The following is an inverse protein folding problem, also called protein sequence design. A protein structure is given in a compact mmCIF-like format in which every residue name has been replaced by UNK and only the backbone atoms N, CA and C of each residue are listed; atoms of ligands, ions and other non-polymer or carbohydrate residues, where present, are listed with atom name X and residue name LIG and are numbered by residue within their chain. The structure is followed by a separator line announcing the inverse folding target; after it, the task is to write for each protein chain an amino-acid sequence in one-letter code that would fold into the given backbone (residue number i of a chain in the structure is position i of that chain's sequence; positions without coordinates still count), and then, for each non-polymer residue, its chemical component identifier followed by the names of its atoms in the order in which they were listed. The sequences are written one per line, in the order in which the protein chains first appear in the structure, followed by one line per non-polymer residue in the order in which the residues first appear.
data_IF_533258398509
#
_entry.id   IF_533258398509
#
_cell.length_a   1.000
_cell.length_b   1.000
_cell.length_c   1.000
_cell.angle_alpha   90.00
_cell.angle_beta   90.00
_cell.angle_gamma   90.00
#
_symmetry.space_group_name_H-M   'P 1'
#
loop_
_entity.id
_entity.type
_entity.pdbx_description
1 polymer ?
#
# COMPACT_ATOMS: atom_id res chain seq x y z
N UNK A 1 -0.94 -5.10 9.94
CA UNK A 1 -0.95 -6.52 11.19
C UNK A 1 -1.65 -5.60 11.86
N UNK A 2 -2.09 -6.45 12.94
CA UNK A 2 -2.42 -6.42 14.13
C UNK A 2 -1.80 -6.33 15.19
N UNK A 3 -0.97 -5.97 16.06
CA UNK A 3 -0.31 -6.45 17.11
C UNK A 3 -1.15 -7.24 18.20
N UNK A 4 -1.17 -8.41 17.95
CA UNK A 4 -2.16 -9.04 19.67
C UNK A 4 -2.19 -8.31 20.97
N UNK A 5 -2.52 -8.63 21.91
CA UNK A 5 -2.75 -7.89 23.21
C UNK A 5 -2.59 -9.56 23.27
N UNK A 6 -1.05 -9.71 24.31
CA UNK A 6 -0.88 -10.77 25.45
C UNK A 6 -1.64 -10.86 26.42
N UNK A 7 -2.32 -11.84 26.66
CA UNK A 7 -2.96 -12.35 27.93
C UNK A 7 -2.78 -13.81 28.02
N UNK A 8 -2.21 -14.47 29.07
CA UNK A 8 -2.47 -15.85 28.87
C UNK A 8 -3.77 -16.72 29.80
N UNK A 9 -4.33 -15.84 30.27
CA UNK A 9 -5.62 -16.18 31.26
C UNK A 9 -6.43 -16.51 30.29
N UNK A 10 -6.75 -17.97 29.78
CA UNK A 10 -8.41 -18.45 29.17
C UNK A 10 -7.61 -19.00 27.75
N UNK A 11 -6.32 -18.87 27.34
CA UNK A 11 -6.21 -19.29 26.13
C UNK A 11 -5.10 -20.47 26.16
N UNK A 12 -5.15 -21.56 25.54
CA UNK A 12 -5.01 -23.25 25.67
C UNK A 12 -3.84 -23.29 25.06
N UNK A 13 -4.76 -22.31 23.66
CA UNK A 13 -3.62 -22.64 22.38
C UNK A 13 -2.36 -21.29 22.52
N UNK A 14 -1.87 -20.82 23.32
CA UNK A 14 -0.87 -20.41 23.66
C UNK A 14 0.21 -21.12 24.35
N UNK A 15 1.62 -20.76 23.99
CA UNK A 15 2.06 -21.56 24.67
C UNK A 15 3.63 -20.86 24.71
N UNK A 16 3.63 -19.83 23.97
CA UNK A 16 4.85 -18.76 24.16
C UNK A 16 5.09 -17.88 25.12
N UNK A 17 6.07 -17.49 25.32
CA UNK A 17 6.23 -16.42 26.66
C UNK A 17 6.28 -14.94 25.71
N UNK A 18 5.92 -13.65 26.98
CA UNK A 18 5.62 -12.62 26.10
C UNK A 18 6.56 -11.52 25.47
N UNK A 19 8.15 -12.23 25.52
CA UNK A 19 8.88 -12.11 24.87
C UNK A 19 8.62 -12.57 23.40
N UNK A 20 8.96 -13.84 23.72
CA UNK A 20 8.62 -14.60 22.32
C UNK A 20 6.77 -14.19 21.51
N UNK A 21 6.11 -14.04 22.14
CA UNK A 21 5.17 -13.24 21.22
C UNK A 21 5.20 -11.97 20.59
N UNK A 22 6.37 -10.97 21.47
CA UNK A 22 6.58 -10.27 20.82
C UNK A 22 7.23 -9.85 19.39
N UNK A 23 8.25 -11.11 19.57
CA UNK A 23 8.93 -11.61 18.49
C UNK A 23 8.13 -12.27 17.35
N UNK A 24 7.06 -12.82 17.70
CA UNK A 24 6.09 -13.71 16.81
C UNK A 24 5.78 -12.11 15.79
N UNK A 25 4.83 -11.29 16.52
CA UNK A 25 4.43 -10.00 16.18
C UNK A 25 4.95 -9.55 15.28
N UNK A 26 6.69 -9.29 15.47
CA UNK A 26 7.48 -8.46 14.50
C UNK A 26 7.83 -9.90 13.54
N UNK A 27 7.65 -10.55 13.13
CA UNK A 27 7.96 -11.64 12.48
C UNK A 27 6.64 -11.79 11.64
N UNK A 28 5.15 -11.52 12.00
CA UNK A 28 4.44 -11.73 11.27
C UNK A 28 4.24 -10.49 10.19
N UNK A 29 4.46 -9.37 11.20
CA UNK A 29 4.40 -7.90 10.43
C UNK A 29 5.10 -7.49 9.52
N UNK A 30 6.18 -8.38 9.94
CA UNK A 30 7.38 -8.45 8.63
C UNK A 30 7.01 -9.20 7.56
N UNK A 31 6.51 -10.68 7.50
CA UNK A 31 5.78 -11.13 6.43
C UNK A 31 4.53 -10.68 5.63
N UNK A 32 4.14 -9.63 5.93
CA UNK A 32 3.45 -8.81 5.54
C UNK A 32 3.81 -7.30 4.49
N UNK A 33 4.89 -7.31 5.19
CA UNK A 33 5.96 -6.00 4.30
C UNK A 33 6.12 -6.29 2.87
N UNK A 34 5.09 -5.00 2.34
CA UNK A 34 5.19 -4.99 0.75
C UNK A 34 3.57 -4.98 0.18
N UNK A 35 2.63 -5.77 1.02
CA UNK A 35 1.61 -5.49 0.93
C UNK A 35 0.79 -4.22 0.50
N UNK A 36 0.33 -4.10 -0.77
CA UNK A 36 -0.47 -2.66 -1.41
C UNK A 36 -0.89 -1.83 0.13
N UNK A 37 -2.01 -2.98 0.60
CA UNK A 37 -2.79 -2.15 1.57
C UNK A 37 -2.22 -2.86 3.59
N UNK A 38 -1.74 -2.17 3.90
CA UNK A 38 -0.84 -2.22 5.46
C UNK A 38 -1.19 -1.60 5.82
N UNK A 39 -1.82 -1.71 6.94
CA UNK A 39 -2.02 -0.54 8.27
C UNK A 39 -1.27 -1.18 9.30
N UNK A 40 -1.16 -0.81 10.63
CA UNK A 40 -0.92 -1.32 11.84
C UNK A 40 -1.64 -0.44 12.20
N UNK A 41 -1.77 -1.90 13.97
CA UNK A 41 -2.79 -1.46 14.79
C UNK A 41 -1.82 -2.03 16.12
N UNK A 42 -0.74 -0.87 16.72
CA UNK A 42 -0.19 -0.65 17.69
C UNK A 42 -0.73 -0.79 19.27
N UNK A 43 -0.25 -1.21 20.37
CA UNK A 43 -0.57 -1.41 21.60
C UNK A 43 -0.14 -0.23 22.41
N UNK A 44 -0.17 1.36 21.65
CA UNK A 44 0.36 2.42 22.44
C UNK A 44 -1.03 2.75 22.91
N UNK A 45 -2.50 2.35 23.02
CA UNK A 45 -3.28 3.00 23.52
C UNK A 45 -3.82 1.56 24.35
N UNK A 46 -5.12 2.20 25.09
CA UNK A 46 -5.91 0.88 25.81
C UNK A 46 -6.26 0.06 25.22
N UNK A 47 -7.13 -0.93 25.14
CA UNK A 47 -7.62 -2.28 24.83
C UNK A 47 -8.43 -1.50 23.71
N UNK A 48 -9.68 -0.87 24.22
CA UNK A 48 -10.74 -0.07 23.80
C UNK A 48 -10.47 0.43 22.75
N UNK A 49 -9.84 1.70 22.59
CA UNK A 49 -9.45 2.67 21.66
C UNK A 49 -8.49 2.24 20.72
N UNK A 50 -7.56 0.78 20.95
CA UNK A 50 -7.23 0.05 19.91
C UNK A 50 -8.37 -0.65 19.12
N UNK A 51 -9.20 -1.35 19.60
CA UNK A 51 -10.31 -1.98 18.98
C UNK A 51 -11.11 -0.85 18.23
N UNK A 52 -11.43 0.50 18.56
CA UNK A 52 -11.93 1.30 18.06
C UNK A 52 -10.98 1.37 16.30
N UNK A 53 -9.49 1.76 16.53
CA UNK A 53 -8.71 1.78 15.78
C UNK A 53 -8.75 0.49 14.92
N UNK A 54 -8.78 -0.48 14.91
CA UNK A 54 -8.70 -1.52 13.96
C UNK A 54 -10.27 -1.31 13.76
N UNK A 55 -11.24 -1.51 14.13
CA UNK A 55 -13.11 -1.45 13.64
C UNK A 55 -12.55 -0.56 12.44
N UNK A 56 -12.36 0.97 13.01
CA UNK A 56 -12.39 2.63 12.22
C UNK A 56 -11.53 1.99 10.74
N UNK A 57 -10.27 1.09 10.76
CA UNK A 57 -9.34 0.94 9.21
C UNK A 57 -10.50 -0.19 8.72
N UNK A 58 -10.38 -0.69 8.88
CA UNK A 58 -11.36 -1.72 8.21
C UNK A 58 -12.61 -1.27 7.96
N UNK A 59 -13.63 -0.35 8.50
CA UNK A 59 -14.44 0.31 8.02
C UNK A 59 -14.23 1.53 6.86
N UNK A 60 -13.06 2.21 6.97
CA UNK A 60 -12.72 2.62 5.89
C UNK A 60 -12.47 1.92 4.28
N UNK A 61 -11.67 0.47 4.78
CA UNK A 61 -11.20 -0.18 3.59
C UNK A 61 -12.72 -0.73 3.03
N UNK A 62 -13.54 -0.68 3.60
CA UNK A 62 -14.88 -1.19 2.94
C UNK A 62 -15.68 -0.25 2.63
N UNK A 63 -15.70 0.65 2.95
CA UNK A 63 -16.25 2.07 2.68
C UNK A 63 -17.69 2.33 3.38
N UNK A 64 -17.73 2.06 4.32
CA UNK A 64 -18.49 2.48 5.55
C UNK A 64 -18.44 3.46 6.24
N UNK A 65 -18.75 4.71 6.15
CA UNK A 65 -18.92 5.93 6.66
C UNK A 65 -19.43 5.72 8.49
N UNK A 66 -18.61 5.63 9.44
CA UNK A 66 -18.75 5.79 10.56
C UNK A 66 -18.75 7.09 11.59
N UNK A 67 -18.89 8.15 10.81
CA UNK A 67 -19.16 9.24 11.07
C UNK A 67 -17.75 9.84 12.11
N UNK A 68 -18.28 10.53 13.15
CA UNK A 68 -17.17 11.05 14.11
C UNK A 68 -17.08 10.20 15.16
N UNK A 69 -17.92 9.02 15.30
CA UNK A 69 -17.67 7.78 16.38
C UNK A 69 -16.38 7.15 16.07
N UNK A 70 -15.96 6.72 15.34
CA UNK A 70 -14.42 6.41 15.08
C UNK A 70 -13.17 7.00 14.47
N UNK A 71 -13.47 7.98 14.46
CA UNK A 71 -12.26 8.77 13.81
C UNK A 71 -10.76 8.28 13.77
N UNK A 72 -10.34 7.73 13.45
CA UNK A 72 -8.82 7.26 12.49
C UNK A 72 -8.32 8.42 11.64
N UNK A 73 -7.57 9.41 12.39
CA UNK A 73 -6.87 10.35 11.66
C UNK A 73 -5.57 9.47 10.63
N UNK A 74 -5.88 8.06 9.91
CA UNK A 74 -4.85 7.79 9.18
C UNK A 74 -4.49 8.56 7.67
N UNK A 75 -3.58 9.59 7.94
CA UNK A 75 -3.20 10.49 6.98
C UNK A 75 -1.46 10.04 6.34
N UNK A 76 -2.09 9.66 4.73
CA UNK A 76 -1.37 9.30 3.85
C UNK A 76 -0.73 10.71 3.49
N UNK A 77 0.99 10.69 4.26
CA UNK A 77 1.39 11.99 3.92
C UNK A 77 2.78 11.65 2.87
N UNK A 78 3.05 12.73 1.97
CA UNK A 78 4.13 12.47 1.13
C UNK A 78 5.35 13.15 1.10
N UNK A 79 6.79 13.13 1.04
CA UNK A 79 7.66 13.68 0.87
C UNK A 79 8.71 13.29 0.01
N UNK A 80 9.48 14.79 -0.40
CA UNK A 80 10.24 14.98 -1.25
C UNK A 80 11.51 14.13 -0.54
N UNK A 81 12.31 13.31 -0.72
CA UNK A 81 13.48 12.86 -0.41
C UNK A 81 14.71 13.33 -1.20
N UNK A 82 15.63 14.06 -0.67
CA UNK A 82 16.68 14.57 -1.35
C UNK A 82 17.59 13.44 -1.54
N UNK A 83 18.17 13.40 -2.61
CA UNK A 83 19.28 12.79 -2.88
C UNK A 83 20.95 13.26 -2.07
N UNK A 84 21.84 12.13 -2.28
CA UNK A 84 21.45 10.98 -2.88
C UNK A 84 20.69 9.68 -2.10
N UNK A 85 20.46 8.74 -2.27
CA UNK A 85 19.85 7.70 -1.37
C UNK A 85 20.82 6.98 -0.86
N UNK A 86 20.46 6.99 0.76
CA UNK A 86 21.41 6.40 1.68
C UNK A 86 21.47 4.78 1.30
N UNK A 87 22.75 4.00 1.59
CA UNK A 87 23.38 2.76 1.62
C UNK A 87 22.14 1.60 2.00
N UNK A 88 22.21 0.80 0.94
CA UNK A 88 21.27 -0.21 1.81
C UNK A 88 21.03 -0.58 3.48
N UNK A 89 22.50 -0.75 3.75
CA UNK A 89 22.74 -0.88 5.32
C UNK A 89 21.99 0.07 6.12
N UNK A 90 21.73 1.39 5.52
CA UNK A 90 21.04 2.45 6.98
C UNK A 90 19.29 2.05 6.81
N UNK A 91 18.91 1.22 5.91
CA UNK A 91 17.42 0.80 5.94
C UNK A 91 17.78 -0.42 7.09
N UNK A 92 15.72 -0.04 7.76
CA UNK A 92 15.73 -1.82 8.41
C UNK A 92 15.07 -2.50 7.14
N UNK A 93 14.63 -4.06 7.58
CA UNK A 93 14.59 -5.02 6.31
C UNK A 93 13.13 -4.49 5.75
N UNK A 94 13.63 -4.68 4.51
CA UNK A 94 12.95 -4.20 3.52
C UNK A 94 12.52 -4.44 2.34
N UNK A 95 11.53 -4.50 1.93
CA UNK A 95 11.38 -5.55 0.55
C UNK A 95 10.88 -4.60 -1.09
N UNK A 96 12.03 -5.18 -1.90
CA UNK A 96 11.62 -4.03 -3.08
C UNK A 96 10.67 -4.87 -4.01
N UNK A 97 10.22 -3.90 -4.98
CA UNK A 97 8.93 -4.02 -6.00
C UNK A 97 9.61 -3.23 -7.23
N UNK A 98 9.24 -3.77 -8.33
CA UNK A 98 9.40 -3.07 -9.58
C UNK A 98 8.21 -2.78 -10.07
N UNK A 99 7.95 -1.37 -10.38
CA UNK A 99 6.95 -1.51 -10.32
C UNK A 99 6.89 -0.14 -12.09
N UNK A 100 6.18 -0.44 -12.66
CA UNK A 100 5.72 -0.17 -14.25
C UNK A 100 4.42 0.58 -14.07
N UNK A 101 4.45 1.80 -14.87
CA UNK A 101 2.49 2.65 -14.81
C UNK A 101 2.81 3.12 -16.58
N UNK A 102 1.40 2.52 -17.10
CA UNK A 102 1.15 2.93 -18.41
C UNK A 102 0.29 4.14 -18.20
N UNK A 103 -0.14 5.19 -18.74
CA UNK A 103 -1.49 6.18 -19.09
C UNK A 103 -1.92 5.24 -20.66
N UNK A 104 -3.73 5.15 -20.53
CA UNK A 104 -3.69 4.52 -21.86
C UNK A 104 -4.59 6.01 -22.26
N UNK A 105 -4.82 6.03 -23.70
CA UNK A 105 -5.72 7.02 -24.18
C UNK A 105 -7.10 6.81 -23.62
N UNK A 106 -7.72 8.06 -23.74
CA UNK A 106 -8.80 8.11 -23.27
C UNK A 106 -9.36 9.60 -24.20
N UNK A 107 -10.97 8.71 -24.53
CA UNK A 107 -11.48 9.42 -25.60
C UNK A 107 -12.19 11.02 -25.01
N UNK A 108 -12.44 10.71 -23.54
CA UNK A 108 -12.77 11.75 -22.84
C UNK A 108 -11.29 12.39 -22.04
N UNK A 109 -11.10 13.42 -22.70
CA UNK A 109 -10.22 14.35 -21.35
C UNK A 109 -10.24 13.98 -19.96
N UNK A 110 -11.15 14.11 -20.07
CA UNK A 110 -11.98 14.32 -18.06
C UNK A 110 -11.63 12.79 -17.45
N UNK A 111 -11.68 11.55 -18.43
CA UNK A 111 -11.39 10.27 -17.79
C UNK A 111 -10.20 10.17 -17.83
N UNK A 112 -9.27 9.41 -16.94
CA UNK A 112 -7.88 9.07 -17.00
C UNK A 112 -7.84 7.20 -17.20
N UNK A 113 -7.26 6.47 -17.99
CA UNK A 113 -7.25 5.49 -17.39
C UNK A 113 -5.09 4.74 -17.16
N UNK A 114 -5.50 4.00 -16.28
CA UNK A 114 -3.84 3.74 -16.49
C UNK A 114 -3.65 2.02 -15.81
N UNK A 115 -2.59 1.24 -16.61
CA UNK A 115 -2.11 0.22 -16.16
C UNK A 115 -1.15 0.11 -15.36
N UNK A 116 -1.09 -1.03 -14.35
CA UNK A 116 -0.08 -0.72 -13.29
C UNK A 116 0.57 -2.67 -13.58
N UNK A 117 1.78 -2.37 -13.69
CA UNK A 117 2.42 -3.60 -13.30
C UNK A 117 3.26 -3.58 -12.04
N UNK A 118 3.00 -4.96 -11.32
CA UNK A 118 4.17 -4.79 -10.42
C UNK A 118 4.31 -6.22 -10.08
N UNK A 119 5.75 -6.31 -9.46
CA UNK A 119 6.50 -7.40 -9.37
C UNK A 119 7.72 -7.52 -8.43
N UNK A 120 7.89 -8.97 -8.01
CA UNK A 120 8.92 -9.09 -7.59
C UNK A 120 9.29 -10.35 -7.64
N UNK A 121 10.70 -11.29 -7.44
CA UNK A 121 10.83 -12.21 -7.79
C UNK A 121 9.97 -13.25 -9.06
N UNK A 122 10.21 -12.68 -9.81
CA UNK A 122 9.32 -13.12 -11.07
C UNK A 122 8.46 -13.39 -10.99
N UNK A 123 7.24 -12.70 -9.78
CA UNK A 123 5.94 -12.89 -9.60
C UNK A 123 5.51 -11.43 -10.07
N UNK A 124 4.26 -11.27 -10.49
CA UNK A 124 3.79 -9.76 -11.37
C UNK A 124 2.47 -10.01 -11.15
N UNK A 125 1.67 -8.50 -10.50
CA UNK A 125 0.24 -8.44 -10.04
C UNK A 125 0.14 -7.24 -11.56
N UNK A 126 -1.15 -6.90 -12.02
CA UNK A 126 -1.62 -6.20 -13.05
C UNK A 126 -2.79 -5.77 -12.65
N UNK A 127 -3.18 -4.57 -12.65
CA UNK A 127 -4.37 -3.43 -12.17
C UNK A 127 -4.79 -2.83 -12.90
N UNK A 128 -6.32 -2.58 -13.77
CA UNK A 128 -6.11 -1.56 -14.63
C UNK A 128 -6.85 -0.67 -13.77
N UNK A 129 -6.64 0.87 -13.59
CA UNK A 129 -7.14 2.10 -12.68
C UNK A 129 -8.02 2.98 -14.01
N UNK A 130 -8.99 3.13 -13.53
CA UNK A 130 -10.05 4.39 -14.68
C UNK A 130 -10.64 5.34 -13.27
N UNK A 131 -10.32 6.28 -13.39
CA UNK A 131 -10.17 7.32 -12.42
C UNK A 131 -11.42 8.20 -13.75
N UNK A 132 -12.99 8.60 -12.89
CA UNK A 132 -14.18 9.21 -13.98
C UNK A 132 -14.45 10.01 -13.10
N UNK A 133 -14.87 10.97 -13.35
CA UNK A 133 -15.70 12.21 -12.88
C UNK A 133 -17.15 11.99 -12.41
N UNK A 134 -17.41 12.00 -11.31
CA UNK A 134 -19.05 12.06 -10.60
C UNK A 134 -19.54 13.42 -10.83
N UNK A 135 -21.19 13.10 -10.99
CA UNK A 135 -21.64 14.34 -11.12
C UNK A 135 -21.73 15.22 -9.71
N UNK A 136 -21.20 15.29 -8.61
CA UNK A 136 -21.14 15.52 -7.49
C UNK A 136 -19.93 16.36 -7.20
N UNK A 137 -19.06 16.44 -8.14
CA UNK A 137 -17.81 16.71 -8.94
C UNK A 137 -16.31 15.89 -7.90
N UNK A 138 -16.56 15.03 -7.19
CA UNK A 138 -15.63 13.98 -6.70
C UNK A 138 -15.06 13.38 -8.06
N UNK A 139 -13.97 12.51 -7.85
CA UNK A 139 -13.78 11.24 -9.32
C UNK A 139 -13.93 10.11 -8.11
N UNK A 140 -14.53 9.60 -9.07
CA UNK A 140 -14.40 7.38 -8.89
C UNK A 140 -13.17 7.12 -9.44
N UNK A 141 -12.45 6.48 -8.65
CA UNK A 141 -11.77 5.70 -9.00
C UNK A 141 -12.05 3.72 -8.94
N UNK A 142 -11.93 3.32 -9.67
CA UNK A 142 -12.02 1.82 -9.99
C UNK A 142 -10.96 1.39 -10.50
N UNK A 143 -10.69 -0.40 -9.39
CA UNK A 143 -9.62 -0.72 -10.15
C UNK A 143 -9.87 -2.30 -10.23
N UNK A 144 -9.29 -2.62 -11.00
CA UNK A 144 -9.44 -4.39 -11.70
C UNK A 144 -8.43 -4.83 -11.57
N UNK A 145 -8.77 -5.84 -11.43
CA UNK A 145 -7.62 -6.93 -11.18
C UNK A 145 -7.28 -7.58 -12.51
N UNK A 146 -5.98 -7.82 -13.34
CA UNK A 146 -6.01 -8.70 -14.36
C UNK A 146 -5.08 -9.71 -14.77
N UNK A 147 -5.52 -10.35 -15.87
CA UNK A 147 -4.09 -11.30 -16.06
C UNK A 147 -2.77 -10.61 -16.87
N UNK A 148 -2.08 -11.42 -16.85
CA UNK A 148 -1.10 -11.06 -17.78
C UNK A 148 -1.23 -10.37 -19.41
N UNK A 149 -2.13 -11.53 -19.78
CA UNK A 149 -2.46 -11.46 -21.60
C UNK A 149 -3.34 -10.25 -22.00
N UNK A 150 -4.45 -9.55 -20.79
CA UNK A 150 -5.04 -8.96 -20.90
C UNK A 150 -4.15 -7.20 -20.78
N UNK A 151 -3.37 -7.68 -19.58
CA UNK A 151 -2.72 -6.06 -19.68
C UNK A 151 -1.82 -5.80 -21.02
N UNK A 152 -1.15 -6.40 -21.54
CA UNK A 152 -0.32 -6.99 -22.92
C UNK A 152 -1.54 -6.35 -23.80
N UNK A 153 -2.84 -6.93 -24.23
CA UNK A 153 -3.70 -6.80 -24.74
C UNK A 153 -4.00 -5.11 -24.77
N UNK A 154 -4.14 -4.94 -23.96
CA UNK A 154 -4.64 -3.02 -23.43
C UNK A 154 -3.26 -2.27 -23.66
N UNK A 155 -2.00 -2.83 -23.51
CA UNK A 155 -1.02 -1.99 -23.37
C UNK A 155 -0.66 -1.58 -24.65
N UNK A 156 -1.29 -2.08 -25.91
CA UNK A 156 -1.61 -1.37 -27.30
C UNK A 156 -1.94 -0.37 -27.91
N UNK A 157 -2.91 0.22 -26.49
CA UNK A 157 -3.59 1.37 -26.22
C UNK A 157 -3.17 1.98 -25.35
N UNK A 158 -1.46 2.22 -25.19
CA UNK A 158 -0.83 3.08 -24.32
C UNK A 158 -0.63 4.38 -25.05
N UNK A 159 -1.22 5.63 -24.53
CA UNK A 159 -0.92 6.76 -24.55
C UNK A 159 0.92 7.13 -24.80
N UNK A 160 0.87 7.38 -26.00
CA UNK A 160 2.48 7.57 -26.49
C UNK A 160 2.96 9.54 -26.02
N UNK A 161 1.84 9.90 -25.67
CA UNK A 161 2.43 11.57 -25.06
C UNK A 161 2.37 11.63 -23.82
N UNK A 162 2.26 10.26 -23.16
CA UNK A 162 2.12 10.29 -21.92
C UNK A 162 3.69 9.10 -21.67
N UNK A 163 4.69 9.69 -20.98
CA UNK A 163 6.23 8.88 -20.41
C UNK A 163 5.78 7.19 -19.62
N UNK A 164 5.97 6.55 -19.86
CA UNK A 164 6.23 5.29 -19.23
C UNK A 164 7.06 5.24 -17.85
N UNK A 165 6.07 5.57 -16.67
CA UNK A 165 6.63 5.56 -15.22
C UNK A 165 7.30 4.07 -14.27
N UNK A 166 8.58 3.91 -14.53
CA UNK A 166 9.32 3.24 -14.28
C UNK A 166 9.96 3.17 -12.59
N UNK A 167 9.75 2.25 -11.85
CA UNK A 167 10.00 2.55 -10.20
C UNK A 167 10.56 1.50 -9.55
N UNK A 168 11.25 1.64 -8.65
CA UNK A 168 11.35 0.38 -7.32
C UNK A 168 11.09 0.69 -6.21
N UNK A 169 9.81 0.11 -5.93
CA UNK A 169 9.23 0.55 -4.72
C UNK A 169 9.59 -0.19 -3.79
N UNK A 170 10.30 0.48 -2.73
CA UNK A 170 10.95 0.17 -1.47
C UNK A 170 9.88 0.33 -0.43
N UNK A 171 9.54 -0.91 0.27
CA UNK A 171 8.77 -1.00 1.27
C UNK A 171 9.75 -1.10 2.68
N UNK A 172 9.12 -0.48 3.94
CA UNK A 172 9.74 -0.74 5.16
C UNK A 172 8.72 -0.25 6.49
N UNK A 173 9.26 -1.22 7.64
CA UNK A 173 8.74 -0.61 8.96
C UNK A 173 9.12 0.32 9.17
N UNK A 174 9.41 1.48 10.27
CA UNK A 174 9.94 1.62 11.26
C UNK A 174 8.95 2.73 12.36
N UNK A 175 9.26 2.09 13.97
CA UNK A 175 8.51 2.34 14.69
C UNK A 175 7.31 2.42 14.44
N UNK A 176 6.41 1.14 14.00
CA UNK A 176 4.86 0.42 13.55
C UNK A 176 4.65 1.22 12.47
N UNK A 177 5.14 2.22 11.99
CA UNK A 177 4.96 2.97 10.93
C UNK A 177 5.31 2.65 9.70
N UNK A 178 4.49 2.17 8.35
CA UNK A 178 4.99 1.61 6.80
C UNK A 178 5.17 3.08 6.15
N UNK A 179 6.31 2.56 5.43
CA UNK A 179 6.57 3.77 4.27
C UNK A 179 6.96 2.77 3.26
N UNK A 180 6.07 3.92 1.91
CA UNK A 180 6.72 3.50 0.37
C UNK A 180 7.80 4.56 0.25
N UNK A 181 8.96 4.12 -0.30
CA UNK A 181 10.24 4.75 -0.96
C UNK A 181 9.86 4.25 -2.46
N UNK A 182 9.58 5.89 -3.17
CA UNK A 182 9.59 5.07 -5.05
C UNK A 182 10.62 5.94 -5.63
N UNK A 183 11.47 5.24 -6.01
CA UNK A 183 12.82 5.52 -6.53
C UNK A 183 12.54 5.35 -7.91
N UNK A 184 12.20 6.72 -8.75
CA UNK A 184 11.76 6.82 -9.93
C UNK A 184 13.49 6.27 -11.07
N UNK A 185 13.15 5.40 -11.91
CA UNK A 185 13.84 5.63 -12.81
C UNK A 185 13.96 6.04 -14.53
N UNK A 186 14.87 6.02 -15.35
CA UNK A 186 14.91 6.79 -16.83
C UNK A 186 14.06 5.86 -17.39
N UNK A 187 13.55 6.33 -18.42
CA UNK A 187 13.27 7.45 -18.53
C UNK A 187 12.40 8.17 -17.75
N UNK A 188 12.50 9.52 -17.02
CA UNK A 188 11.66 10.28 -16.06
C UNK A 188 11.60 11.32 -17.31
N UNK A 189 10.08 12.56 -16.77
CA UNK A 189 9.99 13.69 -17.03
C UNK A 189 10.75 14.34 -16.19
N UNK A 190 11.64 15.12 -17.09
CA UNK A 190 12.67 16.33 -16.85
C UNK A 190 11.66 17.05 -15.80
N UNK A 191 11.69 17.57 -14.60
CA UNK A 191 10.82 18.04 -13.75
C UNK A 191 11.38 19.66 -13.73
#
# INVERSE_FOLDING_TARGET
AICLLYVLQGHSCRSEDVGLARELDYKAAAAWVGHPYFDVIDNSTDFETKIKRMISSVCQKVGIDTGDRLLTTSKKVKFHVLGPLPPDSAFPPFQDFDVEHHYLQSTSGRVQARLRKRGQKGHWSYIHTIRRPHPNGQYVEVKTQMTARDYNNLLNQADDAHFKIIKTRRCFLVNNQYFQLDIYKEPCHAR
#
